data_IF_594081122511
#
_entry.id   IF_594081122511
#
_cell.length_a   1.000
_cell.length_b   1.000
_cell.length_c   1.000
_cell.angle_alpha   90.00
_cell.angle_beta   90.00
_cell.angle_gamma   90.00
#
_symmetry.space_group_name_H-M   'P 1'
#
loop_
_entity.id
_entity.type
_entity.pdbx_description
1 polymer ?
#
# COMPACT_ATOMS: atom_id res chain seq x y z
N UNK A 1 -19.90 -25.60 11.10
CA UNK A 1 -20.73 -24.93 12.50
C UNK A 1 -20.12 -23.42 12.64
N UNK A 2 -20.81 -22.45 12.82
CA UNK A 2 -20.51 -21.06 12.69
C UNK A 2 -20.74 -20.67 14.24
N UNK A 3 -20.11 -21.04 15.09
CA UNK A 3 -19.38 -19.97 16.12
C UNK A 3 -18.38 -18.93 16.25
N UNK A 4 -17.84 -18.44 17.13
CA UNK A 4 -17.20 -17.82 17.48
C UNK A 4 -15.61 -18.33 17.34
N UNK A 5 -15.47 -19.56 17.66
CA UNK A 5 -14.66 -20.19 18.63
C UNK A 5 -13.99 -20.64 16.45
N UNK A 6 -14.84 -21.23 16.05
CA UNK A 6 -14.37 -21.81 14.39
C UNK A 6 -14.49 -20.52 13.78
N UNK A 7 -14.97 -19.48 13.83
CA UNK A 7 -13.83 -18.23 13.15
C UNK A 7 -12.71 -17.84 13.63
N UNK A 8 -12.49 -18.20 14.88
CA UNK A 8 -10.91 -18.25 15.16
C UNK A 8 -10.39 -19.45 14.83
N UNK A 9 -10.63 -20.50 14.63
CA UNK A 9 -10.09 -21.80 13.67
C UNK A 9 -9.77 -20.96 12.23
N UNK A 10 -11.06 -20.81 11.45
CA UNK A 10 -11.16 -20.13 10.17
C UNK A 10 -9.90 -19.44 10.01
N UNK A 11 -9.66 -18.13 10.88
CA UNK A 11 -8.59 -17.51 10.82
C UNK A 11 -7.28 -18.25 11.02
N UNK A 12 -6.74 -18.84 12.14
CA UNK A 12 -5.91 -19.41 11.70
C UNK A 12 -5.87 -20.51 10.93
N UNK A 13 -6.89 -21.26 10.04
CA UNK A 13 -6.68 -22.18 9.07
C UNK A 13 -6.39 -21.43 7.71
N UNK A 14 -6.71 -20.20 7.73
CA UNK A 14 -6.26 -19.28 6.49
C UNK A 14 -4.96 -18.65 6.37
N UNK A 15 -4.16 -18.53 8.21
CA UNK A 15 -3.18 -18.34 7.81
C UNK A 15 -1.92 -19.69 7.66
N UNK A 16 -2.49 -20.66 8.18
CA UNK A 16 -1.76 -21.55 7.50
C UNK A 16 -1.95 -21.86 6.03
N UNK A 17 -2.94 -21.55 5.23
CA UNK A 17 -2.95 -21.62 4.13
C UNK A 17 -1.67 -21.11 2.97
N UNK A 18 -1.83 -19.28 4.06
CA UNK A 18 -0.92 -18.31 3.41
C UNK A 18 0.57 -18.91 4.10
N UNK A 19 0.98 -20.10 4.74
CA UNK A 19 2.28 -19.92 5.09
C UNK A 19 2.89 -21.06 3.92
N UNK A 20 1.56 -21.53 4.00
CA UNK A 20 1.91 -22.99 2.72
C UNK A 20 1.82 -22.54 1.05
N UNK A 21 1.43 -21.43 0.67
CA UNK A 21 1.82 -20.79 -1.00
C UNK A 21 1.89 -19.72 -0.90
N UNK A 22 2.39 -19.12 0.01
CA UNK A 22 3.28 -17.67 -0.39
C UNK A 22 3.92 -17.39 1.12
N UNK A 23 4.03 -16.56 1.98
CA UNK A 23 4.01 -16.31 2.97
C UNK A 23 3.13 -16.05 4.58
N UNK A 24 3.80 -16.29 5.84
CA UNK A 24 2.66 -16.18 6.72
C UNK A 24 2.89 -14.88 6.77
N UNK A 25 1.22 -14.52 7.70
CA UNK A 25 0.84 -12.84 7.58
C UNK A 25 1.07 -12.72 8.81
N UNK A 26 2.27 -11.02 8.78
CA UNK A 26 2.54 -10.37 9.82
C UNK A 26 1.69 -9.45 10.12
N UNK A 27 0.43 -9.24 9.55
CA UNK A 27 -0.34 -8.07 9.74
C UNK A 27 -1.90 -9.16 9.75
N UNK A 28 -2.07 -8.88 10.64
CA UNK A 28 -3.96 -9.05 11.01
C UNK A 28 -4.74 -7.92 11.22
N UNK A 29 -5.65 -7.93 10.51
CA UNK A 29 -6.63 -6.80 10.25
C UNK A 29 -8.48 -7.73 10.21
N UNK A 30 -9.05 -6.88 11.40
CA UNK A 30 -10.58 -7.60 11.58
C UNK A 30 -11.50 -6.17 11.69
N UNK A 31 -12.08 -6.30 10.98
CA UNK A 31 -13.49 -5.52 10.94
C UNK A 31 -14.68 -5.51 11.95
N UNK A 32 -15.70 -4.89 12.42
CA UNK A 32 -16.32 -5.38 13.75
C UNK A 32 -16.42 -6.57 14.42
N UNK A 33 -16.96 -7.69 14.05
CA UNK A 33 -16.57 -9.07 14.96
C UNK A 33 -15.33 -9.64 14.45
N UNK A 34 -14.95 -9.05 13.12
CA UNK A 34 -13.96 -9.86 12.59
C UNK A 34 -12.70 -9.17 13.41
N UNK A 35 -12.73 -8.12 14.07
CA UNK A 35 -11.85 -7.53 14.90
C UNK A 35 -11.51 -8.30 16.46
N UNK A 36 -12.45 -8.29 16.66
CA UNK A 36 -12.93 -9.40 18.21
C UNK A 36 -11.97 -10.68 17.75
N UNK A 37 -12.02 -11.00 16.67
CA UNK A 37 -11.77 -12.72 16.23
C UNK A 37 -10.31 -12.46 15.88
N UNK A 38 -9.59 -11.25 15.35
CA UNK A 38 -8.04 -11.51 15.17
C UNK A 38 -7.28 -11.17 16.31
N UNK A 39 -8.47 -10.46 17.40
CA UNK A 39 -7.38 -10.30 18.74
C UNK A 39 -7.45 -11.58 19.13
N UNK A 40 -8.29 -13.05 19.21
CA UNK A 40 -8.57 -14.05 19.65
C UNK A 40 -7.63 -14.91 18.92
N UNK A 41 -7.35 -14.70 17.51
CA UNK A 41 -6.51 -15.56 16.79
C UNK A 41 -5.07 -15.24 17.07
N UNK A 42 -4.40 -14.33 17.17
CA UNK A 42 -3.45 -13.07 17.45
C UNK A 42 -2.19 -14.30 17.55
N UNK A 43 -2.36 -14.42 18.94
CA UNK A 43 -1.60 -15.47 19.78
C UNK A 43 -1.49 -16.62 19.33
N UNK A 44 -2.22 -17.33 18.36
CA UNK A 44 -1.95 -18.36 17.30
C UNK A 44 -1.18 -17.93 16.32
N UNK A 45 -0.86 -17.09 16.19
CA UNK A 45 -0.48 -16.58 14.56
C UNK A 45 1.09 -15.82 14.87
N UNK A 46 2.35 -16.58 15.35
CA UNK A 46 3.40 -16.52 15.89
C UNK A 46 4.19 -15.14 14.82
N UNK A 47 3.70 -15.77 13.47
CA UNK A 47 4.58 -14.48 12.53
C UNK A 47 3.96 -13.26 12.50
N UNK A 48 2.73 -13.26 13.37
CA UNK A 48 1.79 -12.12 13.08
C UNK A 48 2.82 -11.00 14.05
N UNK A 49 3.53 -9.69 13.37
CA UNK A 49 3.86 -8.91 13.94
C UNK A 49 3.13 -7.08 14.72
N UNK A 50 1.86 -7.70 13.85
CA UNK A 50 0.73 -6.40 14.00
C UNK A 50 -0.41 -6.52 13.95
N UNK A 51 -1.45 -6.68 14.70
CA UNK A 51 -3.10 -6.44 14.65
C UNK A 51 -3.60 -5.19 14.72
N UNK A 52 -4.44 -4.66 13.55
CA UNK A 52 -5.14 -3.68 13.21
C UNK A 52 -6.91 -4.02 13.42
N UNK A 53 -7.66 -3.52 14.40
CA UNK A 53 -8.94 -3.13 14.65
C UNK A 53 -9.98 -2.44 13.91
N UNK A 54 -10.79 -2.49 13.37
CA UNK A 54 -11.65 -1.39 13.10
C UNK A 54 -13.24 -1.63 13.12
N UNK A 55 -13.85 -0.51 14.36
CA UNK A 55 -15.27 -0.34 14.90
C UNK A 55 -15.35 -1.90 15.92
N UNK A 56 -13.76 -2.70 16.23
CA UNK A 56 -14.11 -4.07 17.43
C UNK A 56 -14.57 -3.81 18.55
N UNK A 57 -15.58 -5.14 19.07
CA UNK A 57 -15.77 -5.26 20.45
C UNK A 57 -15.12 -5.43 20.96
N UNK A 58 -14.74 -4.77 22.10
CA UNK A 58 -13.74 -5.54 23.54
C UNK A 58 -14.33 -6.87 23.96
N UNK A 59 -15.47 -7.35 24.04
CA UNK A 59 -16.32 -8.28 24.97
C UNK A 59 -17.40 -9.27 23.71
N UNK A 60 -16.96 -9.98 23.08
CA UNK A 60 -17.62 -10.42 21.91
C UNK A 60 -18.94 -11.17 22.57
N UNK A 61 -19.45 -10.81 24.32
CA UNK A 61 -20.93 -10.90 24.50
C UNK A 61 -21.67 -9.39 24.10
N UNK A 62 -20.61 -8.31 24.03
CA UNK A 62 -21.27 -7.34 23.94
C UNK A 62 -22.00 -7.22 22.11
N UNK A 63 -21.59 -8.08 22.02
CA UNK A 63 -22.09 -8.69 20.25
C UNK A 63 -23.67 -9.47 20.54
N UNK A 64 -23.77 -9.76 21.54
CA UNK A 64 -24.76 -10.44 21.79
C UNK A 64 -26.25 -9.24 22.30
N UNK A 65 -25.51 -8.29 22.98
CA UNK A 65 -26.27 -7.22 22.88
C UNK A 65 -26.97 -6.29 21.92
N UNK A 66 -26.21 -6.82 20.37
CA UNK A 66 -26.71 -6.34 19.02
C UNK A 66 -28.41 -7.36 18.85
N UNK A 67 -28.03 -7.99 19.26
CA UNK A 67 -29.36 -9.40 19.00
C UNK A 67 -30.10 -9.26 20.35
N UNK A 68 -30.25 -8.36 21.64
CA UNK A 68 -30.65 -8.19 22.74
C UNK A 68 -32.54 -8.53 21.98
N UNK A 69 -33.30 -7.77 21.77
CA UNK A 69 -34.68 -8.35 21.41
C UNK A 69 -34.79 -9.42 20.82
N UNK A 70 -33.71 -10.17 20.30
CA UNK A 70 -33.76 -11.59 19.43
C UNK A 70 -33.09 -12.61 20.88
N UNK A 71 -32.32 -12.58 21.82
CA UNK A 71 -31.99 -13.59 22.38
C UNK A 71 -32.95 -14.40 23.08
N UNK A 72 -33.94 -14.12 23.51
CA UNK A 72 -35.45 -15.06 24.22
C UNK A 72 -35.66 -16.25 23.18
N UNK A 73 -35.50 -15.24 21.91
CA UNK A 73 -35.90 -16.08 20.58
C UNK A 73 -35.27 -17.45 20.65
N UNK A 74 -33.57 -17.21 20.46
CA UNK A 74 -32.43 -17.74 20.47
C UNK A 74 -32.39 -18.42 21.07
N UNK A 75 -32.98 -18.36 22.47
CA UNK A 75 -33.37 -19.63 23.94
C UNK A 75 -33.87 -20.28 23.90
N UNK A 76 -35.84 -19.58 23.33
CA UNK A 76 -36.32 -21.28 22.36
C UNK A 76 -36.41 -21.91 21.48
N UNK A 77 -36.04 -20.75 20.26
CA UNK A 77 -36.11 -21.74 18.78
C UNK A 77 -34.22 -22.23 18.85
N UNK A 78 -33.55 -22.02 19.11
CA UNK A 78 -32.39 -22.69 19.15
C UNK A 78 -30.68 -21.86 18.20
N UNK A 79 -32.35 -21.27 17.43
CA UNK A 79 -31.84 -20.59 15.93
C UNK A 79 -32.83 -19.36 15.39
N UNK A 80 -31.81 -18.01 15.43
CA UNK A 80 -32.89 -16.98 14.68
C UNK A 80 -31.88 -16.44 13.44
N UNK A 81 -32.72 -15.63 12.70
CA UNK A 81 -32.09 -14.76 11.62
C UNK A 81 -31.92 -13.12 12.19
N UNK A 82 -31.14 -12.60 11.79
CA UNK A 82 -30.96 -11.31 12.08
C UNK A 82 -30.18 -10.64 11.01
N UNK A 83 -30.45 -9.65 11.30
CA UNK A 83 -29.82 -8.54 9.64
C UNK A 83 -28.55 -7.90 10.30
N UNK A 84 -27.49 -8.09 10.01
CA UNK A 84 -26.44 -7.23 10.01
C UNK A 84 -26.13 -6.81 8.96
N UNK A 85 -25.35 -5.50 8.90
CA UNK A 85 -25.32 -4.69 7.98
C UNK A 85 -25.82 -4.43 6.33
N UNK A 86 -26.70 -5.34 6.58
CA UNK A 86 -27.97 -5.33 5.30
C UNK A 86 -28.20 -6.66 4.83
N UNK A 87 -27.41 -7.65 5.44
CA UNK A 87 -27.15 -8.82 5.37
C UNK A 87 -28.06 -10.03 6.10
N UNK A 88 -28.76 -10.82 5.83
CA UNK A 88 -29.46 -11.93 6.59
C UNK A 88 -28.11 -13.15 7.47
N UNK A 89 -28.06 -13.38 8.27
CA UNK A 89 -27.09 -14.04 9.04
C UNK A 89 -28.10 -15.38 10.09
N UNK A 90 -27.53 -16.46 10.30
CA UNK A 90 -28.20 -17.17 11.22
C UNK A 90 -27.21 -17.63 12.36
N UNK A 91 -27.73 -16.68 13.59
CA UNK A 91 -27.03 -17.00 14.87
C UNK A 91 -27.98 -18.23 15.61
N UNK A 92 -27.36 -19.15 16.46
CA UNK A 92 -27.53 -20.50 16.78
C UNK A 92 -26.85 -20.13 18.23
N UNK A 93 -27.81 -21.06 19.45
CA UNK A 93 -27.73 -20.84 20.84
C UNK A 93 -26.16 -20.98 21.32
N UNK A 94 -25.43 -21.55 20.56
CA UNK A 94 -24.15 -22.23 20.78
C UNK A 94 -23.00 -21.18 20.22
N UNK A 95 -23.53 -20.23 19.26
CA UNK A 95 -22.57 -19.05 19.27
C UNK A 95 -22.84 -18.14 20.65
N UNK A 96 -23.83 -18.23 21.02
CA UNK A 96 -23.88 -17.04 22.23
C UNK A 96 -23.49 -17.44 23.67
N UNK A 97 -23.32 -18.98 23.64
CA UNK A 97 -22.51 -19.95 24.45
C UNK A 97 -21.26 -19.61 24.57
N UNK A 98 -20.82 -19.74 23.09
CA UNK A 98 -19.43 -19.83 22.93
C UNK A 98 -19.07 -18.01 22.99
N UNK A 99 -19.47 -17.43 22.39
CA UNK A 99 -19.15 -15.95 22.61
C UNK A 99 -19.14 -15.21 23.73
N UNK A 100 -19.42 -15.92 24.48
CA UNK A 100 -19.50 -15.22 26.12
C UNK A 100 -18.77 -16.15 27.13
N UNK A 101 -17.84 -17.26 26.61
CA UNK A 101 -16.58 -17.61 27.14
C UNK A 101 -15.35 -16.61 26.75
N UNK A 102 -15.37 -16.65 25.66
CA UNK A 102 -14.29 -15.71 25.33
C UNK A 102 -13.96 -14.62 26.01
N UNK A 103 -13.13 -14.59 27.00
CA UNK A 103 -12.88 -13.30 27.83
C UNK A 103 -11.54 -12.24 26.56
N UNK A 104 -11.45 -11.73 25.89
CA UNK A 104 -10.71 -10.75 25.09
C UNK A 104 -9.77 -10.34 25.74
N UNK A 105 -10.15 -9.88 27.09
CA UNK A 105 -9.31 -8.59 28.16
C UNK A 105 -7.59 -9.51 28.63
N UNK A 106 -7.88 -10.68 28.83
CA UNK A 106 -6.39 -11.56 29.16
C UNK A 106 -5.86 -11.69 27.96
N UNK A 107 -6.19 -11.71 26.27
CA UNK A 107 -5.75 -12.27 25.50
C UNK A 107 -4.67 -10.83 25.00
N UNK A 108 -5.91 -9.39 24.76
CA UNK A 108 -4.70 -8.62 24.43
C UNK A 108 -4.07 -8.19 25.31
N UNK A 109 -4.00 -8.22 26.69
CA UNK A 109 -2.97 -7.95 27.94
C UNK A 109 -1.90 -9.02 27.78
N UNK A 110 -1.48 -10.24 26.93
CA UNK A 110 -0.94 -10.92 26.44
C UNK A 110 -0.33 -11.06 25.21
N UNK A 111 -1.04 -9.66 24.54
CA UNK A 111 -0.79 -10.24 22.88
C UNK A 111 0.56 -10.00 22.93
N UNK A 112 1.61 -9.42 22.84
CA UNK A 112 3.15 -9.26 22.58
C UNK A 112 2.92 -8.34 21.18
N UNK A 113 2.28 -8.01 20.56
CA UNK A 113 2.01 -7.75 18.91
C UNK A 113 2.00 -6.01 19.36
N UNK A 114 2.02 -5.60 18.05
CA UNK A 114 1.74 -3.78 17.66
C UNK A 114 0.46 -3.36 17.74
N UNK A 115 -0.32 -3.18 18.39
CA UNK A 115 -2.11 -2.91 18.29
C UNK A 115 -2.50 -1.46 17.56
N UNK A 116 -3.19 -1.75 16.41
CA UNK A 116 -3.78 -0.29 16.17
C UNK A 116 -4.98 -0.58 16.02
N UNK A 117 -6.13 0.30 17.38
CA UNK A 117 -7.89 0.42 17.40
C UNK A 117 -7.77 1.25 16.46
N UNK A 118 -9.03 1.42 15.31
CA UNK A 118 -9.56 2.25 14.46
C UNK A 118 -11.04 2.20 15.02
N UNK A 119 -11.50 3.40 15.32
CA UNK A 119 -12.85 3.54 15.74
C UNK A 119 -13.66 4.94 15.86
N UNK A 120 -15.05 5.07 15.26
CA UNK A 120 -16.02 6.03 15.16
C UNK A 120 -16.54 6.43 16.45
N UNK A 121 -16.58 8.03 16.72
CA UNK A 121 -16.86 8.56 18.08
C UNK A 121 -18.58 8.10 17.82
N UNK A 122 -19.21 8.12 16.29
CA UNK A 122 -20.38 8.11 16.31
C UNK A 122 -21.00 6.79 16.03
N UNK A 123 -20.36 5.41 15.97
CA UNK A 123 -20.01 3.97 15.41
C UNK A 123 -21.62 3.82 16.64
N UNK A 124 -22.86 3.73 16.13
CA UNK A 124 -24.07 3.48 16.65
C UNK A 124 -24.27 1.69 16.87
N UNK A 125 -23.74 1.21 16.41
CA UNK A 125 -23.44 -0.46 16.38
C UNK A 125 -22.75 -0.99 17.78
N UNK A 126 -21.11 -0.70 17.09
CA UNK A 126 -20.03 -0.72 18.15
C UNK A 126 -19.83 0.55 18.92
N UNK A 127 -20.09 0.70 20.08
CA UNK A 127 -19.73 2.11 20.88
C UNK A 127 -18.62 2.32 21.37
N UNK A 128 -17.84 3.60 21.22
CA UNK A 128 -16.39 3.49 21.12
C UNK A 128 -15.94 3.38 22.57
N UNK A 129 -16.58 2.91 23.33
CA UNK A 129 -15.97 2.60 24.83
C UNK A 129 -15.21 1.33 24.15
N UNK A 130 -15.70 0.81 23.67
CA UNK A 130 -15.22 -0.53 23.17
C UNK A 130 -13.42 -0.50 22.59
N UNK A 131 -13.58 0.62 21.96
CA UNK A 131 -11.92 0.96 21.61
C UNK A 131 -11.19 0.91 22.57
N UNK A 132 -11.99 2.00 23.74
CA UNK A 132 -11.22 2.48 24.75
C UNK A 132 -10.83 1.06 25.86
N UNK A 133 -11.33 0.54 25.61
CA UNK A 133 -11.23 -0.82 26.70
C UNK A 133 -10.29 -1.74 25.86
N UNK A 134 -10.45 -2.29 24.70
CA UNK A 134 -8.99 -2.66 23.69
C UNK A 134 -7.90 -1.93 23.95
N UNK A 135 -8.10 -0.70 24.10
CA UNK A 135 -6.86 0.08 24.11
C UNK A 135 -6.10 -0.19 25.44
N UNK A 136 -7.18 0.43 26.08
CA UNK A 136 -6.93 -0.14 28.08
C UNK A 136 -6.10 -1.27 28.04
N UNK A 137 -6.68 -2.69 27.96
CA UNK A 137 -6.39 -4.05 27.97
C UNK A 137 -5.15 -4.06 27.35
N UNK A 138 -4.66 -3.75 26.22
CA UNK A 138 -3.20 -3.72 25.56
C UNK A 138 -2.13 -3.07 26.54
N UNK A 139 -1.08 -3.24 25.83
CA UNK A 139 0.64 -3.01 26.87
C UNK A 139 0.85 -2.51 24.85
N UNK A 140 1.87 -1.74 25.49
CA UNK A 140 2.43 -0.89 24.06
C UNK A 140 3.60 -2.09 23.40
N UNK A 141 3.71 -1.74 21.93
CA UNK A 141 3.63 -0.45 21.52
C UNK A 141 1.41 -0.33 21.13
N UNK A 142 1.07 0.30 21.41
CA UNK A 142 -0.51 0.52 20.99
C UNK A 142 -0.55 2.20 20.73
N UNK A 143 -1.56 2.14 19.55
CA UNK A 143 -2.09 3.31 18.81
C UNK A 143 -3.93 3.16 18.57
N UNK A 144 -4.36 4.48 18.50
CA UNK A 144 -5.58 4.96 18.42
C UNK A 144 -5.77 5.72 17.35
N UNK A 145 -6.95 5.09 16.73
CA UNK A 145 -6.80 6.27 15.28
C UNK A 145 -9.11 6.62 15.45
N UNK A 146 -8.82 8.04 15.64
CA UNK A 146 -10.45 8.39 15.22
C UNK A 146 -10.86 8.14 14.29
N UNK A 147 -12.34 7.62 13.62
CA UNK A 147 -12.43 7.74 12.27
C UNK A 147 -13.69 8.83 12.14
N UNK A 148 -13.83 9.43 13.11
CA UNK A 148 -15.07 11.02 13.45
C UNK A 148 -15.91 10.01 12.84
N UNK A 149 -16.67 10.91 11.75
CA UNK A 149 -18.21 10.83 11.30
C UNK A 149 -18.16 9.82 10.80
N UNK A 150 -17.73 8.33 10.56
CA UNK A 150 -17.85 7.62 9.65
C UNK A 150 -18.57 6.78 10.58
N UNK A 151 -19.15 5.41 9.45
CA UNK A 151 -20.65 4.66 10.13
C UNK A 151 -19.96 3.52 10.46
N UNK A 152 -20.23 2.62 11.06
CA UNK A 152 -19.76 1.46 11.44
C UNK A 152 -19.22 0.66 10.55
N UNK A 153 -19.98 0.40 9.13
CA UNK A 153 -19.51 -0.20 7.77
C UNK A 153 -18.57 0.67 7.23
N UNK A 154 -18.10 1.27 6.82
CA UNK A 154 -17.07 2.37 6.33
C UNK A 154 -17.72 2.86 4.74
N UNK A 155 -18.89 2.77 4.72
CA UNK A 155 -19.73 2.92 3.80
C UNK A 155 -19.05 4.07 2.71
N UNK A 156 -19.01 5.03 3.13
CA UNK A 156 -18.66 6.40 2.36
C UNK A 156 -16.78 5.64 1.73
N UNK A 157 -16.81 6.05 0.55
CA UNK A 157 -15.57 5.96 0.11
C UNK A 157 -14.32 6.70 0.88
N UNK A 158 -14.52 7.81 1.08
CA UNK A 158 -13.21 8.93 1.88
C UNK A 158 -13.39 8.16 2.97
N UNK A 159 -13.94 7.51 4.01
CA UNK A 159 -13.29 7.02 5.66
C UNK A 159 -13.16 5.80 5.50
N UNK A 160 -13.60 5.19 4.52
CA UNK A 160 -12.82 3.72 3.86
C UNK A 160 -11.00 3.93 3.57
N UNK A 161 -11.07 4.79 2.63
CA UNK A 161 -10.10 5.36 1.79
C UNK A 161 -8.86 6.15 3.16
N UNK A 162 -9.28 6.55 3.71
CA UNK A 162 -8.82 7.30 5.22
C UNK A 162 -8.23 6.02 6.20
N UNK A 163 -9.54 5.42 6.15
CA UNK A 163 -8.67 4.17 7.46
C UNK A 163 -7.53 2.75 6.69
N UNK A 164 -7.58 2.75 5.16
CA UNK A 164 -6.83 2.24 4.52
C UNK A 164 -5.40 2.90 4.58
N UNK A 165 -5.37 3.90 4.03
CA UNK A 165 -4.10 5.00 4.38
C UNK A 165 -2.97 4.97 5.03
N UNK A 166 -4.07 5.15 6.55
CA UNK A 166 -3.54 5.21 7.97
C UNK A 166 -3.26 3.94 8.53
N UNK A 167 -3.85 2.81 8.44
CA UNK A 167 -3.47 1.61 8.80
C UNK A 167 -1.85 1.05 7.91
N UNK A 168 -1.92 1.38 6.69
CA UNK A 168 -1.14 1.40 5.66
C UNK A 168 0.37 1.94 6.17
N UNK A 169 0.43 2.71 6.26
CA UNK A 169 1.30 3.58 6.78
C UNK A 169 1.77 3.50 7.85
N UNK A 170 1.01 3.19 9.35
CA UNK A 170 1.05 2.65 10.66
C UNK A 170 1.96 0.94 10.47
N UNK A 171 1.14 0.38 9.67
CA UNK A 171 1.52 -0.85 9.35
C UNK A 171 2.94 -1.02 9.03
N UNK A 172 3.20 -0.19 8.10
CA UNK A 172 5.19 -0.13 7.48
C UNK A 172 6.11 -0.61 8.86
N UNK A 173 5.82 0.54 9.79
CA UNK A 173 6.73 -0.06 10.71
C UNK A 173 6.95 -1.22 11.35
N UNK A 174 6.48 -2.23 11.34
CA UNK A 174 6.15 -3.44 11.82
C UNK A 174 6.20 -4.34 10.87
N UNK A 175 5.98 -4.39 9.75
CA UNK A 175 6.33 -4.96 8.42
C UNK A 175 7.47 -4.69 7.76
N UNK A 176 8.67 -4.28 8.47
CA UNK A 176 9.23 -3.92 7.91
C UNK A 176 10.41 -5.50 7.50
N UNK A 177 10.79 -5.54 5.66
CA UNK A 177 11.50 -6.70 5.43
C UNK A 177 10.42 -7.76 5.04
N UNK A 178 9.63 -7.26 3.69
CA UNK A 178 9.26 -7.90 2.59
C UNK A 178 8.06 -6.76 1.98
N UNK A 179 8.12 -6.18 1.11
CA UNK A 179 7.33 -6.25 -0.50
C UNK A 179 7.81 -7.50 -0.98
N UNK A 180 7.41 -7.82 -2.33
CA UNK A 180 7.98 -8.45 -2.92
C UNK A 180 9.49 -8.29 -2.69
N UNK A 181 10.41 -8.85 -2.20
CA UNK A 181 12.22 -8.47 -2.52
C UNK A 181 12.87 -8.94 -3.72
N UNK A 182 12.23 -8.61 -4.40
CA UNK A 182 12.66 -8.13 -5.85
C UNK A 182 14.33 -8.42 -5.40
N UNK A 183 14.53 -9.57 -5.71
CA UNK A 183 16.46 -9.29 -5.78
C UNK A 183 16.91 -8.55 -6.14
N UNK A 184 18.27 -7.91 -5.40
CA UNK A 184 19.31 -6.47 -5.50
C UNK A 184 19.10 -6.33 -6.53
N UNK A 185 18.25 -6.31 -7.76
CA UNK A 185 18.76 -5.14 -9.44
C UNK A 185 17.34 -5.83 -10.13
N UNK A 186 16.15 -6.19 -10.03
CA UNK A 186 14.97 -6.43 -10.92
C UNK A 186 14.20 -5.07 -10.68
N UNK A 187 13.33 -5.08 -11.37
CA UNK A 187 11.90 -4.27 -11.52
C UNK A 187 10.95 -5.11 -12.07
N UNK A 188 10.24 -5.62 -10.63
CA UNK A 188 8.70 -5.83 -11.00
C UNK A 188 7.85 -5.57 -11.33
N UNK A 189 6.84 -5.50 -12.16
CA UNK A 189 5.65 -4.58 -12.78
C UNK A 189 4.48 -5.36 -12.56
N UNK A 190 3.18 -5.03 -11.92
CA UNK A 190 2.37 -5.71 -11.80
C UNK A 190 0.61 -4.87 -11.53
N UNK A 191 -0.16 -5.49 -12.55
CA UNK A 191 -1.70 -4.89 -12.43
C UNK A 191 -1.91 -4.76 -11.03
N UNK A 192 -2.43 -3.51 -10.94
CA UNK A 192 -3.18 -3.52 -9.42
C UNK A 192 -5.28 -3.96 -9.47
N UNK A 193 -5.30 -4.00 -10.80
CA UNK A 193 -6.99 -4.23 -11.06
C UNK A 193 -7.59 -2.64 -10.53
N UNK A 194 -6.80 -1.99 -9.72
CA UNK A 194 -8.00 -0.85 -9.61
C UNK A 194 -8.43 0.42 -10.56
N UNK A 195 -7.31 0.43 -11.65
CA UNK A 195 -7.58 1.29 -12.62
C UNK A 195 -7.05 0.33 -14.25
N UNK A 196 -7.79 1.29 -15.61
CA UNK A 196 -7.71 0.66 -16.45
C UNK A 196 -6.03 0.33 -16.51
N UNK A 197 -5.11 1.52 -16.62
CA UNK A 197 -4.12 1.38 -17.08
C UNK A 197 -2.58 1.21 -15.24
N UNK A 198 -3.49 1.27 -14.17
CA UNK A 198 -2.56 1.55 -12.96
C UNK A 198 -2.02 0.41 -12.90
N UNK A 199 -0.40 -0.06 -12.64
CA UNK A 199 0.32 -0.77 -12.35
C UNK A 199 0.99 -0.33 -10.86
N UNK A 200 1.64 -1.46 -9.93
CA UNK A 200 2.62 -1.31 -8.74
C UNK A 200 4.09 -1.72 -9.50
N UNK A 201 4.64 -0.87 -9.26
CA UNK A 201 6.14 -0.89 -9.18
C UNK A 201 7.09 -1.12 -8.16
N UNK A 202 7.10 -2.46 -8.44
CA UNK A 202 8.58 -3.03 -7.35
C UNK A 202 10.29 -3.18 -7.80
N UNK A 203 11.05 -1.94 -7.06
CA UNK A 203 12.16 -1.66 -7.33
C UNK A 203 12.83 -1.79 -5.72
N UNK A 204 13.72 -2.78 -5.59
CA UNK A 204 14.08 -3.66 -4.23
C UNK A 204 12.96 -2.99 -3.31
N UNK A 205 13.91 -2.35 -2.25
CA UNK A 205 12.56 -1.69 -1.56
C UNK A 205 11.98 -0.58 -1.66
N UNK A 206 11.42 -0.36 -2.98
CA UNK A 206 11.14 1.05 -3.29
C UNK A 206 9.48 0.58 -4.09
N UNK A 207 8.74 1.16 -3.39
CA UNK A 207 7.41 0.86 -4.40
C UNK A 207 6.53 1.97 -4.51
N UNK A 208 6.54 2.00 -5.91
CA UNK A 208 5.66 2.91 -6.68
C UNK A 208 4.44 2.69 -7.50
N UNK A 209 3.53 3.52 -8.36
CA UNK A 209 2.30 3.28 -8.98
C UNK A 209 3.10 3.82 -10.71
N UNK A 210 2.32 3.20 -11.32
CA UNK A 210 2.71 3.83 -12.69
C UNK A 210 1.01 3.78 -12.77
N UNK A 211 0.53 4.71 -14.04
CA UNK A 211 -0.71 4.96 -14.60
C UNK A 211 -0.43 5.72 -15.63
N UNK A 212 -1.67 6.01 -16.67
CA UNK A 212 -1.64 6.71 -17.53
C UNK A 212 -2.61 7.96 -16.71
N UNK A 213 -2.37 9.40 -17.71
CA UNK A 213 -3.31 10.57 -17.35
C UNK A 213 -4.82 10.26 -17.90
N UNK A 214 -5.02 10.92 -17.04
CA UNK A 214 -7.22 10.38 -17.07
C UNK A 214 -7.21 10.89 -18.65
N UNK A 215 -6.59 11.97 -19.12
CA UNK A 215 -6.91 12.43 -20.76
C UNK A 215 -6.55 11.43 -21.91
N UNK A 216 -6.06 9.95 -21.39
CA UNK A 216 -6.19 8.91 -21.76
C UNK A 216 -6.65 7.17 -21.36
N UNK A 217 -7.48 7.70 -20.20
CA UNK A 217 -7.97 6.56 -19.78
C UNK A 217 -7.14 6.24 -18.36
N UNK A 218 -6.44 6.31 -18.20
CA UNK A 218 -5.85 6.36 -16.72
C UNK A 218 -6.57 7.16 -15.49
N UNK A 219 -6.00 6.77 -14.48
CA UNK A 219 -5.82 7.80 -13.30
C UNK A 219 -5.39 8.53 -12.66
N UNK A 220 -4.64 8.86 -13.31
CA UNK A 220 -3.10 9.64 -13.01
C UNK A 220 -2.62 9.82 -12.00
N UNK A 221 -3.00 8.29 -11.31
CA UNK A 221 -2.71 7.80 -9.78
C UNK A 221 -1.00 7.60 -9.43
N UNK A 222 -0.14 7.96 -10.34
CA UNK A 222 1.08 7.42 -10.19
C UNK A 222 1.85 8.15 -11.99
N UNK A 223 3.07 8.14 -12.16
CA UNK A 223 3.84 8.20 -13.20
C UNK A 223 3.52 7.74 -14.32
N UNK A 224 3.45 8.41 -15.72
CA UNK A 224 3.01 7.36 -17.16
C UNK A 224 4.60 6.43 -17.41
N UNK A 225 4.61 5.33 -18.32
CA UNK A 225 5.75 4.62 -18.65
C UNK A 225 6.72 5.75 -19.29
N UNK A 226 6.44 7.00 -19.90
CA UNK A 226 7.34 7.64 -20.46
C UNK A 226 7.79 8.75 -19.19
N UNK A 227 6.98 9.16 -18.23
CA UNK A 227 7.58 9.93 -17.18
C UNK A 227 8.94 9.44 -16.31
N UNK A 228 8.69 7.66 -16.50
CA UNK A 228 10.05 7.02 -15.89
C UNK A 228 11.00 7.10 -16.49
N UNK A 229 10.83 6.69 -18.00
CA UNK A 229 12.02 6.99 -18.29
C UNK A 229 12.88 7.84 -19.01
N UNK A 230 11.80 9.30 -18.61
CA UNK A 230 12.64 10.14 -18.35
C UNK A 230 12.80 11.00 -17.47
N UNK A 231 12.45 10.44 -16.20
CA UNK A 231 13.10 10.51 -14.77
C UNK A 231 14.40 10.04 -14.56
N UNK A 232 14.12 8.70 -15.53
CA UNK A 232 15.65 7.91 -15.31
C UNK A 232 16.69 8.66 -15.89
N UNK A 233 16.41 9.21 -16.71
CA UNK A 233 17.28 9.50 -18.22
C UNK A 233 17.54 11.37 -17.14
N UNK A 234 17.21 11.89 -16.63
CA UNK A 234 17.10 13.20 -16.02
C UNK A 234 18.04 13.41 -14.70
N UNK A 235 17.68 11.98 -13.88
CA UNK A 235 18.38 11.68 -12.72
C UNK A 235 19.88 10.86 -12.73
N UNK A 236 20.17 10.31 -14.03
CA UNK A 236 21.39 9.76 -14.46
C UNK A 236 22.22 11.67 -15.04
N UNK A 237 21.40 12.10 -15.68
CA UNK A 237 22.21 13.12 -16.06
C UNK A 237 22.87 14.32 -15.03
N UNK A 238 21.61 14.55 -13.98
CA UNK A 238 22.35 15.44 -12.91
C UNK A 238 23.48 14.33 -12.36
N UNK A 239 23.46 13.22 -11.92
CA UNK A 239 24.22 12.59 -10.97
C UNK A 239 25.65 12.86 -12.02
N UNK A 240 25.76 12.88 -12.81
CA UNK A 240 26.84 12.50 -14.15
C UNK A 240 27.91 14.16 -13.99
N UNK A 241 26.71 15.35 -13.73
CA UNK A 241 26.89 16.23 -14.03
C UNK A 241 27.69 16.64 -12.68
N UNK A 242 27.39 16.37 -11.44
CA UNK A 242 27.98 16.51 -10.14
C UNK A 242 28.90 15.80 -9.91
N UNK A 243 28.55 14.49 -10.15
CA UNK A 243 29.92 13.58 -10.39
C UNK A 243 31.51 14.15 -11.34
N UNK A 244 31.48 14.86 -12.11
CA UNK A 244 32.52 15.64 -13.13
C UNK A 244 32.88 16.61 -12.32
N UNK A 245 31.70 17.73 -11.65
CA UNK A 245 32.19 18.86 -11.32
C UNK A 245 32.58 19.03 -9.81
N UNK A 246 32.45 17.43 -9.33
CA UNK A 246 33.11 17.50 -8.15
C UNK A 246 34.78 16.72 -8.04
N UNK A 247 34.67 15.84 -9.34
CA UNK A 247 36.22 15.62 -9.60
C UNK A 247 37.03 16.65 -10.30
N UNK A 248 36.62 17.40 -10.71
CA UNK A 248 37.43 19.15 -11.21
C UNK A 248 37.21 20.05 -10.60
N UNK A 249 36.99 20.24 -9.12
CA UNK A 249 36.49 20.76 -8.60
C UNK A 249 35.75 22.49 -9.18
N UNK A 250 34.61 21.94 -10.08
CA UNK A 250 34.24 23.42 -10.88
C UNK A 250 33.06 23.57 -9.55
N UNK A 251 32.76 24.86 -9.55
CA UNK A 251 32.00 25.28 -8.42
C UNK A 251 30.37 25.34 -8.97
N UNK A 252 30.35 24.37 -9.14
CA UNK A 252 28.50 23.57 -9.19
C UNK A 252 28.16 23.87 -7.95
N UNK A 253 27.08 24.78 -7.98
CA UNK A 253 26.15 24.82 -6.83
C UNK A 253 24.93 23.63 -6.56
N UNK A 254 24.21 23.74 -7.97
CA UNK A 254 23.00 22.82 -8.50
C UNK A 254 23.10 22.81 -10.08
N UNK A 255 22.51 21.57 -10.51
CA UNK A 255 22.23 21.35 -11.77
C UNK A 255 20.49 20.69 -11.64
N UNK A 256 20.18 20.84 -12.13
CA UNK A 256 18.71 20.49 -12.73
C UNK A 256 18.46 20.67 -14.17
N UNK A 257 17.84 19.33 -14.38
CA UNK A 257 17.29 18.74 -16.04
C UNK A 257 15.77 18.45 -15.88
N UNK A 258 15.44 19.59 -16.68
CA UNK A 258 13.91 18.79 -17.81
C UNK A 258 13.89 18.52 -18.67
N UNK A 259 13.04 17.61 -18.80
CA UNK A 259 12.91 16.31 -20.41
C UNK A 259 11.58 16.85 -20.75
N UNK A 260 11.46 16.80 -21.82
CA UNK A 260 9.85 16.54 -22.55
C UNK A 260 10.04 15.22 -23.64
N UNK A 261 8.79 14.40 -23.51
CA UNK A 261 9.31 13.39 -25.20
C UNK A 261 7.98 14.14 -25.72
N UNK A 262 8.15 14.18 -27.15
CA UNK A 262 7.59 14.47 -28.17
C UNK A 262 7.80 13.42 -29.39
N UNK A 263 6.30 13.08 -29.74
CA UNK A 263 6.52 12.56 -31.30
C UNK A 263 6.36 13.78 -32.55
N UNK A 264 7.42 13.69 -33.38
CA UNK A 264 7.57 14.34 -34.61
C UNK A 264 6.96 13.61 -35.46
N UNK A 265 5.54 13.99 -35.91
CA UNK A 265 5.03 13.56 -37.33
C UNK A 265 5.72 14.16 -38.54
N UNK A 266 6.48 13.54 -39.41
CA UNK A 266 7.43 14.05 -40.02
C UNK A 266 6.61 14.71 -41.34
N UNK A 267 5.63 15.25 -41.48
CA UNK A 267 5.30 16.26 -42.58
C UNK A 267 5.62 17.27 -42.86
N UNK A 268 6.71 18.01 -42.01
CA UNK A 268 7.00 19.12 -42.02
C UNK A 268 8.87 19.08 -42.06
N UNK A 269 9.49 19.40 -42.96
CA UNK A 269 11.01 19.21 -42.93
C UNK A 269 11.85 19.95 -41.96
N UNK A 270 11.34 19.91 -40.69
CA UNK A 270 12.25 20.24 -39.17
C UNK A 270 13.55 19.14 -39.63
N UNK A 271 14.62 19.80 -39.78
CA UNK A 271 16.15 18.90 -39.39
C UNK A 271 16.08 18.76 -37.87
N UNK A 272 16.76 17.69 -37.39
CA UNK A 272 17.31 17.73 -36.34
C UNK A 272 18.29 18.37 -35.43
N UNK A 273 18.09 18.69 -34.42
CA UNK A 273 19.12 19.81 -34.28
C UNK A 273 20.73 19.65 -34.56
N UNK A 274 21.24 18.79 -34.63
CA UNK A 274 22.13 17.66 -35.20
C UNK A 274 21.91 17.62 -36.82
N UNK A 275 21.12 17.80 -37.55
CA UNK A 275 21.18 17.81 -38.93
C UNK A 275 21.04 16.33 -39.52
N UNK A 276 20.56 15.43 -38.27
CA UNK A 276 19.96 14.05 -39.01
C UNK A 276 18.60 13.83 -40.00
N UNK A 277 18.01 13.00 -40.12
CA UNK A 277 16.62 12.75 -39.98
C UNK A 277 15.95 12.52 -38.96
N UNK A 278 14.57 13.57 -39.01
CA UNK A 278 13.79 13.55 -37.55
C UNK A 278 13.33 12.48 -37.36
N UNK A 279 14.13 11.70 -36.21
CA UNK A 279 13.82 11.10 -35.31
C UNK A 279 11.98 10.93 -35.21
N UNK A 280 11.36 9.94 -35.54
CA UNK A 280 10.04 9.58 -34.64
C UNK A 280 9.33 10.06 -33.65
N UNK A 281 10.78 10.07 -32.50
CA UNK A 281 10.33 9.65 -30.84
C UNK A 281 11.43 10.81 -30.27
N UNK A 282 11.27 12.11 -29.99
CA UNK A 282 11.87 12.96 -29.56
C UNK A 282 12.16 13.33 -28.21
N UNK A 283 13.52 13.39 -27.32
CA UNK A 283 13.40 13.79 -26.02
C UNK A 283 14.31 15.16 -26.40
N UNK A 284 13.44 16.36 -25.66
CA UNK A 284 14.45 17.79 -25.75
C UNK A 284 14.76 18.01 -23.98
N UNK A 285 15.49 18.24 -23.64
CA UNK A 285 16.74 18.29 -22.38
C UNK A 285 17.45 19.62 -22.16
N UNK A 286 17.00 20.22 -21.16
CA UNK A 286 16.86 21.47 -20.85
C UNK A 286 17.73 21.43 -19.52
N UNK A 287 19.08 22.24 -19.30
CA UNK A 287 19.71 21.78 -18.21
C UNK A 287 20.54 23.33 -17.87
N UNK A 288 19.63 23.89 -16.42
CA UNK A 288 20.09 24.76 -15.54
C UNK A 288 21.34 24.87 -14.51
N UNK A 289 22.30 25.29 -14.86
CA UNK A 289 23.40 25.35 -14.02
C UNK A 289 23.48 26.28 -13.23
N UNK A 290 23.58 26.08 -11.67
CA UNK A 290 23.35 26.96 -11.01
C UNK A 290 25.23 27.10 -10.45
N UNK A 291 25.51 28.59 -10.03
CA UNK A 291 27.38 28.47 -9.50
C UNK A 291 28.00 29.46 -10.44
N UNK A 292 29.17 29.99 -9.45
CA UNK A 292 30.34 30.68 -10.18
C UNK A 292 31.02 30.12 -11.29
N UNK A 293 30.17 29.70 -12.69
CA UNK A 293 30.73 28.90 -13.74
C UNK A 293 31.33 29.51 -14.86
N UNK A 294 32.71 29.73 -15.65
CA UNK A 294 33.33 30.20 -16.01
C UNK A 294 32.39 29.91 -17.60
N UNK A 295 32.48 30.05 -18.95
CA UNK A 295 32.09 29.69 -19.90
C UNK A 295 32.24 28.10 -20.36
N UNK A 296 33.66 28.19 -20.19
CA UNK A 296 34.34 27.04 -20.41
C UNK A 296 33.75 25.92 -19.53
N UNK A 297 33.71 25.90 -18.49
CA UNK A 297 33.43 25.13 -17.94
C UNK A 297 31.95 24.71 -17.60
N UNK A 298 30.91 26.16 -18.05
CA UNK A 298 29.61 25.66 -18.79
C UNK A 298 29.74 24.82 -20.09
N UNK A 299 30.27 25.28 -20.56
CA UNK A 299 30.02 24.38 -22.32
C UNK A 299 31.06 23.01 -21.94
N UNK A 300 31.64 22.68 -20.97
CA UNK A 300 32.23 21.10 -20.63
C UNK A 300 31.27 20.12 -20.13
N UNK A 301 30.44 21.30 -18.95
CA UNK A 301 29.37 20.39 -18.55
C UNK A 301 28.34 19.69 -19.38
N UNK A 302 27.83 20.86 -20.58
CA UNK A 302 26.95 20.15 -21.28
C UNK A 302 27.34 19.19 -22.33
N UNK A 303 28.95 19.14 -22.61
CA UNK A 303 29.67 18.01 -23.04
C UNK A 303 29.15 16.84 -22.34
N UNK A 304 29.07 16.93 -20.81
CA UNK A 304 29.36 15.66 -20.01
C UNK A 304 27.49 15.60 -19.77
N UNK A 305 26.92 16.12 -20.08
CA UNK A 305 25.38 15.30 -19.33
C UNK A 305 25.22 14.05 -20.57
N UNK A 306 25.91 14.49 -22.20
CA UNK A 306 25.80 13.23 -23.11
C UNK A 306 26.42 12.35 -22.37
N UNK A 307 26.69 12.08 -21.88
CA UNK A 307 28.02 11.15 -21.26
C UNK A 307 27.35 10.08 -20.28
N UNK A 308 26.55 10.62 -19.57
CA UNK A 308 25.46 9.30 -18.56
C UNK A 308 25.37 8.23 -19.20
N UNK A 309 25.21 6.98 -18.37
CA UNK A 309 24.93 6.14 -18.92
C UNK A 309 23.71 5.74 -19.28
N UNK A 310 22.72 6.06 -18.82
CA UNK A 310 21.27 5.81 -19.42
C UNK A 310 21.06 6.28 -21.11
N UNK A 311 22.03 7.74 -20.89
CA UNK A 311 22.00 8.17 -22.19
C UNK A 311 22.70 7.52 -23.39
N UNK A 312 23.72 6.76 -22.97
CA UNK A 312 24.40 5.91 -23.45
C UNK A 312 23.44 5.09 -24.18
N UNK A 313 23.05 4.21 -22.85
CA UNK A 313 22.36 2.61 -23.79
C UNK A 313 20.93 3.13 -24.49
N UNK A 314 20.40 4.53 -24.02
CA UNK A 314 19.28 5.31 -25.41
C UNK A 314 20.00 5.06 -26.35
N UNK A 315 20.97 5.62 -26.70
CA UNK A 315 21.50 6.15 -27.76
C UNK A 315 21.96 4.40 -28.51
N UNK A 316 22.38 3.57 -27.72
CA UNK A 316 22.78 2.31 -28.31
C UNK A 316 21.97 1.44 -28.57
N UNK A 317 22.47 0.64 -29.34
CA UNK A 317 21.77 -1.21 -29.89
C UNK A 317 22.04 -1.82 -28.84
N UNK A 318 20.13 -1.66 -28.50
CA UNK A 318 20.05 -2.77 -26.84
C UNK A 318 19.12 -4.04 -27.35
N UNK A 319 19.55 -5.32 -26.80
CA UNK A 319 18.90 -6.22 -26.86
C UNK A 319 17.64 -6.72 -26.01
N UNK A 320 16.10 -6.80 -26.01
CA UNK A 320 15.20 -6.85 -25.83
C UNK A 320 15.24 -8.14 -25.72
N UNK A 321 15.37 -9.36 -24.81
CA UNK A 321 14.77 -10.69 -24.83
C UNK A 321 13.47 -10.64 -24.02
N UNK A 322 12.34 -11.50 -24.96
CA UNK A 322 11.22 -11.61 -23.78
C UNK A 322 11.14 -13.34 -24.21
N UNK A 323 10.60 -13.75 -22.81
CA UNK A 323 10.44 -14.79 -22.40
C UNK A 323 8.98 -15.05 -21.37
N UNK A 324 8.61 -16.33 -22.06
CA UNK A 324 7.14 -16.71 -20.97
C UNK A 324 7.84 -17.22 -19.68
N UNK A 325 7.55 -17.09 -18.13
CA UNK A 325 7.76 -18.40 -17.63
C UNK A 325 6.36 -18.63 -16.88
N UNK A 326 6.13 -20.20 -16.77
CA UNK A 326 5.30 -20.65 -16.59
C UNK A 326 4.53 -20.77 -15.10
N UNK A 327 4.21 -20.45 -14.28
CA UNK A 327 3.77 -20.78 -12.63
C UNK A 327 4.11 -21.99 -12.23
#
# INVERSE_FOLDING_TARGET
>A
NTNFSSQVDDLVAAANHLRNIAEAPKLLIGHSLGGAAVLAAASRIEEATAVATIGAPCDPSHVANLFAGKIEDIKEKGEVGVVLAGRQFKIRRAFLEDISEQKLAPLIGSLRKALLVMHAPGDEIVGIENASHIYGYAKHPKSFISLDGADHLLKRKRDAGFAADMLACWAMRYLEGNGPTVTEERVLVMETRAGRFQQSVALGRHHLLADEPVSSGGLDSGPSPYEFLLAGLGACTSMTLRLYADRKNIPLERASVALTHSRNHGEDGETACDGKPAALERIDREIILEGDLDPAQRARLLEIADKCPVHRTLTSQLDICTKETAD
#
